data_IF_874828858555
#
_entry.id   IF_874828858555
#
_cell.length_a   1.000
_cell.length_b   1.000
_cell.length_c   1.000
_cell.angle_alpha   90.00
_cell.angle_beta   90.00
_cell.angle_gamma   90.00
#
_symmetry.space_group_name_H-M   'P 1'
#
loop_
_entity.id
_entity.type
_entity.pdbx_description
1 polymer ?
#
# COMPACT_ATOMS: atom_id res chain seq x y z
N UNK A 1 1.64 0.89 -16.75
CA UNK A 1 1.41 2.09 -15.53
C UNK A 1 2.21 1.44 -14.11
N UNK A 2 2.28 2.22 -13.37
CA UNK A 2 3.26 1.94 -12.72
C UNK A 2 2.24 1.84 -11.02
N UNK A 3 2.80 1.01 -10.16
CA UNK A 3 2.10 1.00 -8.87
C UNK A 3 3.65 1.00 -7.92
N UNK A 4 3.44 1.57 -6.67
CA UNK A 4 4.45 1.22 -5.81
C UNK A 4 4.00 0.91 -4.21
N UNK A 5 5.03 0.82 -3.38
CA UNK A 5 4.28 -0.31 -2.24
C UNK A 5 5.30 0.49 -1.46
N UNK A 6 4.74 0.81 -0.10
CA UNK A 6 5.82 1.57 1.33
C UNK A 6 5.57 1.28 2.48
N UNK A 7 6.59 1.52 3.33
CA UNK A 7 6.16 1.59 4.67
C UNK A 7 7.11 2.10 5.32
N UNK A 8 6.26 2.84 6.53
CA UNK A 8 6.76 3.85 6.98
C UNK A 8 7.84 3.63 8.00
N UNK A 9 7.62 2.67 8.77
CA UNK A 9 8.02 1.98 10.31
C UNK A 9 9.81 1.64 9.78
N UNK A 10 10.66 2.11 10.87
CA UNK A 10 12.04 2.57 10.49
C UNK A 10 12.79 3.13 9.09
N UNK A 11 11.78 4.00 8.86
CA UNK A 11 12.08 5.22 7.86
C UNK A 11 12.16 6.63 8.80
N UNK A 12 13.27 7.77 8.28
CA UNK A 12 13.04 8.98 8.59
C UNK A 12 11.64 9.17 7.72
N UNK A 13 11.56 10.64 8.35
CA UNK A 13 10.79 11.38 7.47
C UNK A 13 11.61 11.93 6.03
N UNK A 14 12.72 12.27 6.41
CA UNK A 14 13.37 12.66 5.29
C UNK A 14 13.65 11.64 4.56
N UNK A 15 14.27 10.19 4.43
CA UNK A 15 14.14 9.34 3.78
C UNK A 15 12.94 8.41 3.42
N UNK A 16 11.77 8.87 3.76
CA UNK A 16 10.25 8.74 3.28
C UNK A 16 10.04 9.92 2.55
N UNK A 17 10.48 11.01 2.64
CA UNK A 17 9.80 11.68 1.80
C UNK A 17 11.29 11.83 0.51
N UNK A 18 12.27 11.64 0.31
CA UNK A 18 13.21 11.46 -0.22
C UNK A 18 12.83 10.14 -1.57
N UNK A 19 12.49 9.06 -0.95
CA UNK A 19 11.92 8.19 -1.56
C UNK A 19 10.95 8.18 -2.35
N UNK A 20 9.60 8.87 -2.13
CA UNK A 20 8.85 9.48 -3.17
C UNK A 20 8.57 10.70 -3.89
N UNK A 21 9.68 11.04 -3.82
CA UNK A 21 10.21 12.07 -4.84
C UNK A 21 10.69 11.67 -5.96
N UNK A 22 11.98 10.75 -5.60
CA UNK A 22 12.74 9.81 -6.24
C UNK A 22 12.50 9.18 -7.24
N UNK A 23 11.42 8.50 -6.52
CA UNK A 23 10.40 7.54 -7.43
C UNK A 23 9.08 7.79 -8.60
N UNK A 24 9.01 9.43 -8.26
CA UNK A 24 8.03 10.32 -9.31
C UNK A 24 6.70 9.84 -8.25
N UNK A 25 6.62 9.27 -7.19
CA UNK A 25 4.93 9.03 -7.15
C UNK A 25 4.05 10.59 -7.18
N UNK A 26 3.01 10.07 -7.57
CA UNK A 26 1.82 11.77 -8.18
C UNK A 26 0.90 10.74 -6.59
N UNK A 27 0.69 9.96 -5.94
CA UNK A 27 -0.74 9.67 -4.86
C UNK A 27 -0.06 8.08 -3.91
N UNK A 28 -0.35 8.31 -2.82
CA UNK A 28 -0.47 7.79 -1.72
C UNK A 28 -1.72 7.54 -1.59
N UNK A 29 -2.01 5.69 -1.27
CA UNK A 29 -3.40 5.13 -1.05
C UNK A 29 -2.80 4.85 0.31
N UNK A 30 -3.07 5.17 1.58
CA UNK A 30 -3.00 4.74 3.38
C UNK A 30 -4.25 3.53 2.88
N UNK A 31 -3.46 2.44 3.27
CA UNK A 31 -4.33 1.09 3.47
C UNK A 31 -4.12 0.61 4.79
N UNK A 32 -3.80 1.55 5.62
CA UNK A 32 -3.71 1.62 7.03
C UNK A 32 -5.08 1.01 8.08
N UNK A 33 -5.48 -0.13 8.22
CA UNK A 33 -6.93 0.31 8.86
C UNK A 33 -7.17 1.35 10.14
N UNK A 34 -5.78 1.33 10.73
CA UNK A 34 -5.76 2.54 11.24
C UNK A 34 -4.67 3.69 11.34
N UNK A 35 -4.78 4.78 10.65
CA UNK A 35 -3.48 5.44 10.36
C UNK A 35 -3.39 6.89 12.22
N UNK A 36 -4.18 7.29 13.12
CA UNK A 36 -4.20 7.66 13.67
C UNK A 36 -2.89 7.61 14.94
N UNK A 37 -1.95 6.58 14.31
CA UNK A 37 -1.31 5.56 15.77
C UNK A 37 0.28 7.25 15.62
N UNK A 38 0.61 6.74 16.85
CA UNK A 38 1.70 7.83 17.12
C UNK A 38 3.38 7.49 16.77
N UNK A 39 3.38 6.01 16.52
CA UNK A 39 4.27 4.91 15.95
C UNK A 39 5.39 5.92 15.25
N UNK A 40 4.88 7.02 13.98
CA UNK A 40 5.96 8.05 13.76
C UNK A 40 4.98 9.49 13.67
N UNK A 41 5.38 10.22 14.57
CA UNK A 41 4.85 11.95 14.27
C UNK A 41 4.21 11.80 13.15
N UNK A 42 5.59 12.12 11.72
CA UNK A 42 5.14 12.27 10.31
C UNK A 42 3.64 11.46 9.45
N UNK A 43 3.76 10.09 9.63
CA UNK A 43 2.78 9.44 9.87
C UNK A 43 1.43 9.41 9.90
N UNK A 44 0.89 9.89 11.25
CA UNK A 44 -0.70 10.66 11.04
C UNK A 44 -1.29 11.29 10.14
N UNK A 45 -2.01 10.89 9.66
CA UNK A 45 -3.20 11.01 8.48
C UNK A 45 -3.19 12.21 8.09
N UNK A 46 -3.49 13.31 9.11
CA UNK A 46 -3.97 14.35 8.43
C UNK A 46 -2.24 15.62 8.27
N UNK A 47 -1.32 14.91 9.31
CA UNK A 47 0.00 15.89 8.99
C UNK A 47 0.94 15.15 7.86
N UNK A 48 0.16 13.56 7.86
CA UNK A 48 1.31 13.28 6.25
C UNK A 48 0.29 13.71 5.28
N UNK A 49 -0.67 13.94 5.07
CA UNK A 49 -1.64 14.44 3.93
C UNK A 49 -1.24 15.91 3.66
N UNK A 50 -1.10 16.63 4.68
CA UNK A 50 -0.36 18.10 4.62
C UNK A 50 1.44 17.91 3.91
N UNK A 51 1.98 17.35 4.74
CA UNK A 51 3.23 17.20 3.98
C UNK A 51 4.01 16.10 2.82
N UNK A 52 3.09 15.49 2.20
CA UNK A 52 2.90 15.22 0.94
C UNK A 52 2.53 15.81 0.28
N UNK A 53 1.88 17.31 0.17
CA UNK A 53 0.89 18.36 -0.36
C UNK A 53 2.10 19.05 -0.30
N UNK A 54 2.41 19.49 0.47
CA UNK A 54 3.45 20.75 0.47
C UNK A 54 5.29 20.40 0.34
N UNK A 55 5.91 19.31 0.23
CA UNK A 55 7.28 18.66 0.30
C UNK A 55 7.20 17.96 -0.89
N UNK A 56 5.92 17.70 -0.99
CA UNK A 56 6.29 16.73 -2.38
C UNK A 56 5.30 16.69 -3.57
N UNK A 57 3.89 17.98 -3.74
CA UNK A 57 3.18 18.12 -4.58
C UNK A 57 2.21 16.43 -4.42
N UNK A 58 2.32 15.14 -3.81
CA UNK A 58 1.96 14.38 -3.83
C UNK A 58 0.09 14.06 -3.33
N UNK A 59 -0.71 13.70 -3.84
CA UNK A 59 -2.24 13.55 -3.68
C UNK A 59 -2.32 12.24 -2.63
N UNK A 60 -2.94 12.57 -1.42
CA UNK A 60 -2.82 11.61 -0.38
C UNK A 60 -4.57 11.08 0.11
N UNK A 61 -4.89 9.77 -0.52
CA UNK A 61 -6.09 9.16 0.44
C UNK A 61 -6.27 8.09 0.93
N UNK A 62 -6.89 7.78 2.47
CA UNK A 62 -7.09 6.88 3.15
C UNK A 62 -8.13 5.86 3.07
N UNK A 63 -7.98 4.63 2.10
CA UNK A 63 -8.84 3.64 1.95
C UNK A 63 -8.68 2.57 2.37
N UNK A 64 -9.39 2.22 3.37
CA UNK A 64 -9.95 0.93 4.33
C UNK A 64 -10.27 -0.39 3.69
N UNK A 65 -11.18 0.14 2.47
CA UNK A 65 -11.29 -1.33 1.58
C UNK A 65 -10.24 -1.77 1.18
N UNK A 66 -9.10 -1.46 1.14
CA UNK A 66 -7.97 -1.95 0.62
C UNK A 66 -7.17 -2.71 1.88
N UNK A 67 -7.84 -2.19 3.38
CA UNK A 67 -7.11 -2.76 4.52
C UNK A 67 -7.63 -4.21 4.46
N UNK A 68 -6.46 -5.06 5.17
CA UNK A 68 -7.34 -6.29 6.41
C UNK A 68 -8.65 -5.85 7.31
N UNK A 69 -9.55 -6.27 7.34
CA UNK A 69 -10.60 -6.06 8.48
C UNK A 69 -10.42 -6.22 9.95
N UNK A 70 -10.93 -5.55 11.12
CA UNK A 70 -10.17 -5.60 12.16
C UNK A 70 -10.33 -7.26 12.80
N UNK A 71 -11.65 -8.33 12.62
CA UNK A 71 -11.01 -9.51 13.06
C UNK A 71 -9.88 -10.25 12.51
N UNK A 72 -9.55 -10.10 11.21
CA UNK A 72 -8.59 -10.85 10.24
C UNK A 72 -7.09 -10.45 11.24
N UNK A 73 -6.72 -8.98 11.30
CA UNK A 73 -5.93 -8.19 12.20
C UNK A 73 -5.71 -8.19 13.27
N UNK A 74 -6.30 -8.78 14.50
CA UNK A 74 -6.18 -8.78 15.60
C UNK A 74 -6.31 -10.47 15.78
N UNK A 75 -7.29 -11.58 14.99
CA UNK A 75 -6.71 -12.28 15.50
C UNK A 75 -5.10 -13.05 14.21
N UNK A 76 -4.51 -12.61 13.44
CA UNK A 76 -2.98 -12.75 13.57
C UNK A 76 -1.83 -11.88 14.42
N UNK A 77 -2.70 -10.69 15.06
CA UNK A 77 -1.63 -9.91 16.11
C UNK A 77 -1.82 -11.17 17.37
N UNK A 78 -2.60 -11.70 17.59
CA UNK A 78 -3.13 -12.36 19.32
C UNK A 78 -2.66 -13.87 18.84
N UNK A 79 -1.58 -14.02 17.65
CA UNK A 79 -1.36 -15.34 16.83
C UNK A 79 -2.49 -16.55 16.80
N UNK A 80 -3.55 -16.11 17.10
CA UNK A 80 -4.52 -17.41 16.84
C UNK A 80 -4.70 -17.76 15.37
N UNK A 81 -4.38 -17.19 14.22
CA UNK A 81 -4.05 -17.44 12.77
C UNK A 81 -2.36 -17.40 12.74
N UNK A 82 -1.84 -18.27 11.40
CA UNK A 82 -0.56 -17.93 11.19
C UNK A 82 -0.87 -17.00 9.88
N UNK A 83 0.62 -16.79 9.18
CA UNK A 83 0.85 -15.67 8.41
C UNK A 83 -0.15 -16.71 6.99
N UNK A 84 -0.25 -17.66 6.75
CA UNK A 84 -0.50 -18.47 5.48
C UNK A 84 -2.34 -18.47 5.89
N UNK A 85 -3.03 -18.43 6.82
CA UNK A 85 -4.26 -18.36 6.91
C UNK A 85 -4.46 -17.05 6.76
N UNK A 86 -4.00 -15.89 7.42
CA UNK A 86 -3.99 -14.60 7.22
C UNK A 86 -4.44 -13.84 5.50
N UNK A 87 -3.24 -14.62 4.71
CA UNK A 87 -3.14 -14.71 3.35
C UNK A 87 -4.65 -15.21 2.17
N UNK A 88 -5.39 -16.37 3.38
CA UNK A 88 -6.13 -16.87 2.94
C UNK A 88 -7.24 -15.73 3.04
N UNK A 89 -7.59 -14.93 4.25
CA UNK A 89 -8.31 -15.12 4.87
C UNK A 89 -9.04 -13.16 4.10
N UNK A 90 -7.76 -12.90 4.19
CA UNK A 90 -7.55 -11.45 3.30
C UNK A 90 -7.60 -11.16 1.93
N UNK A 91 -7.28 -11.97 1.00
CA UNK A 91 -7.65 -11.98 -0.41
C UNK A 91 -8.84 -12.61 -0.20
N UNK A 92 -9.72 -12.92 0.11
CA UNK A 92 -11.28 -13.35 0.22
C UNK A 92 -11.93 -12.49 0.69
N UNK A 93 -11.42 -11.59 1.45
CA UNK A 93 -11.60 -10.40 1.59
C UNK A 93 -11.89 -9.67 0.38
N UNK A 94 -10.57 -8.92 0.03
CA UNK A 94 -10.19 -8.62 -1.18
C UNK A 94 -11.31 -8.68 -2.49
N UNK A 95 -11.67 -10.01 -2.78
CA UNK A 95 -12.70 -11.06 -3.53
C UNK A 95 -13.80 -10.27 -3.15
N UNK A 96 -14.38 -10.79 -2.29
CA UNK A 96 -15.72 -10.28 -1.82
C UNK A 96 -16.25 -8.99 -1.91
N UNK A 97 -15.31 -8.20 -1.56
CA UNK A 97 -15.30 -6.38 -1.49
C UNK A 97 -15.38 -6.20 -3.07
N UNK A 98 -15.05 -6.80 -4.17
CA UNK A 98 -15.02 -6.30 -5.79
C UNK A 98 -13.97 -5.19 -5.84
N UNK A 99 -12.96 -4.97 -5.49
CA UNK A 99 -12.17 -3.59 -4.95
C UNK A 99 -12.20 -3.49 -6.82
N UNK A 100 -11.99 -4.13 -7.37
CA UNK A 100 -12.17 -3.87 -8.88
C UNK A 100 -12.91 -2.40 -9.09
N UNK A 101 -14.36 -2.50 -8.78
CA UNK A 101 -15.32 -1.43 -9.31
C UNK A 101 -14.59 -0.14 -8.87
N UNK A 102 -14.53 -0.50 -7.34
CA UNK A 102 -14.22 0.84 -6.48
C UNK A 102 -12.91 1.41 -7.18
N UNK A 103 -12.07 0.46 -6.94
CA UNK A 103 -10.33 0.90 -7.64
C UNK A 103 -11.35 1.63 -9.75
N UNK A 104 -11.90 1.05 -10.28
CA UNK A 104 -12.07 1.97 -11.54
C UNK A 104 -12.65 3.08 -11.12
N UNK A 105 -14.31 3.36 -10.00
CA UNK A 105 -14.83 4.68 -9.75
C UNK A 105 -14.13 5.87 -9.54
N UNK A 106 -13.00 5.38 -8.31
CA UNK A 106 -12.25 6.16 -7.36
C UNK A 106 -10.73 6.69 -8.17
N UNK A 107 -10.14 5.93 -8.61
CA UNK A 107 -9.09 6.21 -9.49
C UNK A 107 -9.11 6.20 -11.14
N UNK A 108 -10.45 6.24 -11.74
CA UNK A 108 -10.45 6.42 -13.35
C UNK A 108 -9.47 5.38 -13.92
N UNK A 109 -9.32 3.65 -13.50
CA UNK A 109 -8.47 2.88 -14.44
C UNK A 109 -7.37 3.24 -14.28
N UNK A 110 -6.85 4.75 -13.84
CA UNK A 110 -5.09 5.05 -13.99
C UNK A 110 -4.73 5.33 -12.51
N UNK A 111 -4.12 4.25 -12.22
CA UNK A 111 -3.13 3.19 -11.18
C UNK A 111 -2.00 4.25 -11.36
N UNK A 112 -1.15 4.80 -11.90
CA UNK A 112 0.06 5.41 -12.67
C UNK A 112 0.81 6.24 -11.49
N UNK A 113 1.91 5.65 -11.03
CA UNK A 113 2.38 6.39 -9.72
C UNK A 113 1.27 6.43 -9.00
N UNK A 114 0.80 5.24 -8.51
CA UNK A 114 0.04 5.18 -7.27
C UNK A 114 1.15 4.48 -5.98
N UNK A 115 1.20 4.90 -4.90
CA UNK A 115 2.18 4.20 -4.12
C UNK A 115 1.21 4.07 -2.63
N UNK A 116 1.05 2.40 -2.52
CA UNK A 116 0.50 1.73 -1.27
C UNK A 116 1.21 1.77 -0.01
N UNK A 117 0.85 2.80 0.61
CA UNK A 117 1.46 2.56 2.06
C UNK A 117 0.75 1.73 3.49
N UNK A 118 1.77 0.99 3.99
CA UNK A 118 1.14 0.15 5.10
C UNK A 118 2.46 0.64 6.42
N UNK A 119 2.16 0.00 7.53
CA UNK A 119 3.17 0.87 8.79
C UNK A 119 4.56 -0.23 8.63
N UNK A 120 4.45 -1.17 8.17
CA UNK A 120 5.45 -2.32 8.24
C UNK A 120 6.91 -1.88 7.51
N UNK A 121 8.06 -2.52 8.06
CA UNK A 121 9.11 -1.75 7.53
C UNK A 121 9.20 -2.78 6.19
N UNK A 122 9.33 -4.26 6.21
CA UNK A 122 9.20 -4.72 4.53
C UNK A 122 7.97 -4.94 4.44
N UNK A 123 7.80 -5.96 3.07
CA UNK A 123 6.83 -6.24 2.60
C UNK A 123 6.46 -7.71 2.83
N UNK A 124 7.28 -8.30 3.03
CA UNK A 124 7.02 -9.83 3.23
C UNK A 124 6.06 -10.48 3.70
N UNK A 125 5.62 -9.88 5.30
CA UNK A 125 4.48 -10.17 5.61
C UNK A 125 3.56 -9.14 6.07
N UNK A 126 3.29 -8.02 5.15
CA UNK A 126 2.72 -6.88 4.78
C UNK A 126 1.09 -6.98 4.07
N UNK A 127 0.10 -7.11 4.73
CA UNK A 127 -1.09 -6.49 3.34
C UNK A 127 -0.41 -5.66 2.90
N UNK A 128 0.35 -4.97 2.41
CA UNK A 128 0.25 -4.08 1.14
C UNK A 128 0.67 -5.04 0.38
N UNK A 129 1.54 -6.04 0.51
CA UNK A 129 1.93 -6.82 -0.79
C UNK A 129 0.58 -7.74 -0.90
N UNK A 130 -0.14 -8.23 -0.69
CA UNK A 130 -1.80 -9.00 -1.09
C UNK A 130 -2.13 -7.97 -1.66
N UNK A 131 -2.47 -6.85 -1.44
CA UNK A 131 -3.25 -5.69 -2.06
C UNK A 131 -2.66 -5.61 -3.33
N UNK A 132 -1.12 -5.15 -3.42
CA UNK A 132 -0.33 -5.07 -4.57
C UNK A 132 -0.60 -6.00 -5.34
N UNK A 133 -0.02 -7.73 -4.92
CA UNK A 133 -0.26 -8.48 -6.19
C UNK A 133 -2.03 -8.49 -6.64
N UNK A 134 -2.91 -8.42 -5.53
CA UNK A 134 -4.47 -8.60 -5.99
C UNK A 134 -4.77 -7.41 -7.38
N UNK A 135 -4.18 -6.49 -6.77
CA UNK A 135 -4.82 -5.50 -7.77
C UNK A 135 -3.89 -5.44 -9.32
N UNK A 136 -2.82 -5.74 -9.03
CA UNK A 136 -1.91 -6.86 -10.53
C UNK A 136 -3.16 -7.52 -11.12
N UNK A 137 -3.30 -8.53 -10.50
CA UNK A 137 -4.40 -9.49 -11.37
C UNK A 137 -5.55 -9.20 -11.87
N UNK A 138 -6.45 -7.93 -10.99
CA UNK A 138 -7.02 -7.08 -11.80
C UNK A 138 -6.71 -6.31 -12.84
N UNK A 139 -5.59 -6.07 -13.28
CA UNK A 139 -4.51 -5.04 -14.09
C UNK A 139 -4.21 -5.61 -14.67
N UNK A 140 -3.72 -6.74 -15.64
CA UNK A 140 -2.38 -7.48 -16.04
C UNK A 140 -1.62 -6.51 -16.84
N UNK A 141 -1.97 -5.54 -17.09
CA UNK A 141 -1.41 -4.72 -17.74
C UNK A 141 -0.56 -3.36 -16.83
N UNK A 142 -0.83 -3.72 -15.29
CA UNK A 142 -0.15 -3.01 -14.51
C UNK A 142 1.30 -3.89 -14.53
N UNK A 143 2.46 -3.73 -14.17
CA UNK A 143 3.50 -4.63 -14.04
C UNK A 143 3.71 -4.84 -12.81
N UNK A 144 4.29 -6.50 -12.37
CA UNK A 144 5.17 -6.84 -10.93
C UNK A 144 6.24 -7.01 -10.88
N UNK A 145 7.18 -6.33 -10.11
CA UNK A 145 8.46 -6.66 -9.00
C UNK A 145 7.91 -7.20 -8.24
N UNK A 146 8.89 -7.97 -7.33
CA UNK A 146 9.20 -8.46 -6.00
C UNK A 146 10.70 -7.80 -5.86
N UNK A 147 10.90 -6.87 -5.45
CA UNK A 147 12.70 -6.30 -5.20
C UNK A 147 12.21 -5.76 -3.66
N UNK A 148 13.48 -5.86 -2.91
CA UNK A 148 13.59 -5.90 -1.53
C UNK A 148 14.11 -4.85 -0.89
N UNK A 149 14.02 -3.83 -1.76
CA UNK A 149 14.57 -1.90 -1.14
C UNK A 149 13.29 -0.92 -0.97
N UNK A 150 12.63 -0.84 0.21
CA UNK A 150 11.82 0.04 0.97
C UNK A 150 10.69 0.77 -0.07
N UNK A 151 10.63 1.26 -1.33
CA UNK A 151 9.43 1.57 -2.08
C UNK A 151 9.68 -0.04 -2.88
N UNK A 152 8.52 -0.59 -3.19
CA UNK A 152 8.51 -1.77 -4.30
C UNK A 152 7.85 -1.35 -5.39
N UNK A 153 9.00 -1.08 -6.36
CA UNK A 153 8.33 -0.63 -7.71
C UNK A 153 7.80 -1.95 -8.45
N UNK A 154 6.43 -1.77 -8.91
CA UNK A 154 6.15 -2.81 -9.95
C UNK A 154 6.22 -2.72 -11.11
N UNK A 155 7.38 -3.67 -11.65
CA UNK A 155 7.83 -3.61 -13.08
C UNK A 155 7.73 -4.29 -13.77
N UNK A 156 8.16 -5.21 -15.54
CA UNK A 156 7.71 -6.02 -15.64
C UNK A 156 8.75 -6.71 -16.23
N UNK A 157 8.33 -7.89 -15.89
CA UNK A 157 9.85 -9.17 -16.51
C UNK A 157 9.70 -8.53 -18.44
N UNK A 158 10.82 -8.18 -18.68
CA UNK A 158 11.04 -8.20 -20.47
C UNK A 158 10.98 -9.61 -20.59
N UNK A 159 10.23 -10.23 -20.72
CA UNK A 159 10.06 -11.30 -21.68
C UNK A 159 11.34 -10.82 -22.96
N UNK A 160 12.14 -12.25 -23.20
CA UNK A 160 13.27 -11.79 -24.30
C UNK A 160 12.32 -12.33 -25.57
#
# INVERSE_FOLDING_TARGET
MRLYTIGFTKKSAREFFTLLKKNKVKQIIDIRLNNTSQLAGFSKGEDLKFFLNEFCNIKYTHDTSLAPDKNILDNYKKKKIDWKRYEILFNDLLNKRNIKNDLDAKYNKNLDGVCLLCSEATADKCHRRLTAEHIKQIYPDLNIEKNTNYIVEIFQSSIP
#
